data_IF_083802400511
#
_entry.id   IF_083802400511
#
_cell.length_a   1.000
_cell.length_b   1.000
_cell.length_c   1.000
_cell.angle_alpha   90.00
_cell.angle_beta   90.00
_cell.angle_gamma   90.00
#
_symmetry.space_group_name_H-M   'P 1'
#
loop_
_entity.id
_entity.type
_entity.pdbx_description
1 polymer ?
#
# COMPACT_ATOMS: atom_id res chain seq x y z
N UNK A 1 7.80 -21.82 28.69
CA UNK A 1 7.66 -20.69 28.76
C UNK A 1 8.85 -20.23 28.01
N UNK A 2 8.54 -18.85 26.69
CA UNK A 2 8.98 -18.59 25.84
C UNK A 2 9.38 -17.04 26.62
N UNK A 3 10.24 -16.54 26.50
CA UNK A 3 11.05 -15.46 26.91
C UNK A 3 10.75 -14.62 25.99
N UNK A 4 10.28 -12.92 26.47
CA UNK A 4 10.01 -11.85 25.95
C UNK A 4 10.91 -11.61 24.85
N UNK A 5 10.28 -11.07 23.81
CA UNK A 5 10.85 -9.79 23.49
C UNK A 5 9.59 -9.05 23.83
N UNK A 6 9.96 -7.82 23.64
CA UNK A 6 8.91 -6.67 24.33
C UNK A 6 9.01 -6.41 22.62
N UNK A 7 8.01 -6.24 22.19
CA UNK A 7 7.25 -6.08 21.12
C UNK A 7 6.09 -4.70 21.76
N UNK A 8 7.38 -3.43 22.07
CA UNK A 8 7.00 -2.34 22.47
C UNK A 8 5.38 -1.84 21.09
N UNK A 9 4.13 -2.10 21.56
CA UNK A 9 3.11 -1.40 20.55
C UNK A 9 3.17 -0.37 20.35
N UNK A 10 4.45 -0.08 19.19
CA UNK A 10 5.24 1.30 18.94
C UNK A 10 4.10 1.53 17.59
N UNK A 11 3.60 2.86 17.68
CA UNK A 11 3.13 3.70 16.22
C UNK A 11 4.55 3.28 15.34
N UNK A 12 3.77 3.43 13.65
CA UNK A 12 4.71 2.61 12.94
C UNK A 12 5.59 3.82 12.63
N UNK A 13 7.15 4.14 12.67
CA UNK A 13 8.20 4.94 12.43
C UNK A 13 7.90 5.92 11.40
N UNK A 14 8.09 7.29 11.98
CA UNK A 14 7.39 8.28 10.71
C UNK A 14 8.41 7.88 9.74
N UNK A 15 9.15 7.28 9.57
CA UNK A 15 9.79 6.87 8.19
C UNK A 15 9.48 5.95 7.08
N UNK A 16 8.61 5.29 8.02
CA UNK A 16 7.74 4.52 7.20
C UNK A 16 6.34 5.38 6.48
N UNK A 17 5.85 6.16 7.38
CA UNK A 17 4.73 6.99 6.65
C UNK A 17 5.62 7.93 5.53
N UNK A 18 6.77 8.44 5.77
CA UNK A 18 7.31 9.58 4.78
C UNK A 18 7.68 8.64 3.35
N UNK A 19 8.10 7.48 3.54
CA UNK A 19 8.16 6.41 2.28
C UNK A 19 6.93 6.37 1.48
N UNK A 20 5.60 5.63 2.57
CA UNK A 20 5.08 5.59 1.55
C UNK A 20 3.81 7.12 1.19
N UNK A 21 4.30 7.58 2.01
CA UNK A 21 3.62 9.18 1.19
C UNK A 21 4.32 9.35 -0.04
N UNK A 22 5.86 9.68 0.45
CA UNK A 22 6.75 9.84 -1.13
C UNK A 22 6.41 9.19 -2.49
N UNK A 23 6.30 7.76 -1.81
CA UNK A 23 5.72 7.42 -3.10
C UNK A 23 4.42 7.19 -4.21
N UNK A 24 3.62 7.46 -2.81
CA UNK A 24 2.26 8.01 -3.72
C UNK A 24 2.69 9.44 -4.27
N UNK A 25 2.82 10.50 -3.89
CA UNK A 25 3.17 11.46 -4.26
C UNK A 25 4.32 11.07 -5.74
N UNK A 26 5.06 10.70 -6.25
CA UNK A 26 6.11 9.89 -7.09
C UNK A 26 5.05 9.38 -8.22
N UNK A 27 4.12 8.63 -7.47
CA UNK A 27 3.48 7.74 -8.93
C UNK A 27 2.25 8.43 -9.19
N UNK A 28 1.47 9.38 -8.41
CA UNK A 28 0.67 10.45 -9.11
C UNK A 28 1.35 11.40 -9.87
N UNK A 29 2.45 11.74 -9.77
CA UNK A 29 3.93 12.88 -10.89
C UNK A 29 4.03 11.89 -12.19
N UNK A 30 4.14 10.79 -12.19
CA UNK A 30 4.60 9.82 -12.81
C UNK A 30 4.02 9.03 -13.50
N UNK A 31 3.00 8.50 -12.88
CA UNK A 31 2.33 7.18 -13.32
C UNK A 31 3.14 5.87 -12.88
N UNK A 32 4.02 6.16 -12.42
CA UNK A 32 5.12 4.53 -12.37
C UNK A 32 4.41 3.66 -11.02
N UNK A 33 4.12 2.45 -11.97
CA UNK A 33 3.74 1.42 -11.39
C UNK A 33 4.20 0.40 -10.17
N UNK A 34 5.65 0.83 -10.40
CA UNK A 34 6.47 0.22 -9.60
C UNK A 34 6.71 1.29 -7.71
N UNK A 35 6.38 2.29 -8.28
CA UNK A 35 5.85 3.60 -6.58
C UNK A 35 4.51 3.14 -6.22
N UNK A 36 3.23 2.67 -6.88
CA UNK A 36 2.13 2.40 -6.94
C UNK A 36 2.43 1.02 -5.49
N UNK A 37 3.14 0.18 -6.15
CA UNK A 37 3.57 -1.37 -5.60
C UNK A 37 4.21 -1.25 -4.48
N UNK A 38 5.40 -0.50 -4.42
CA UNK A 38 6.33 -0.41 -3.33
C UNK A 38 5.24 0.33 -2.25
N UNK A 39 4.45 1.30 -2.25
CA UNK A 39 3.72 2.06 -1.84
C UNK A 39 2.63 1.01 -0.53
N UNK A 40 1.64 0.34 -1.86
CA UNK A 40 1.04 -0.72 -1.39
C UNK A 40 1.45 -1.15 -0.11
N UNK A 41 2.96 -2.19 -0.38
CA UNK A 41 3.69 -2.87 0.80
C UNK A 41 3.80 -1.64 1.88
N UNK A 42 3.95 -0.83 1.70
CA UNK A 42 4.56 -0.19 3.15
C UNK A 42 3.34 -0.45 4.02
N UNK A 43 1.88 0.20 3.28
CA UNK A 43 0.43 0.73 3.51
C UNK A 43 0.19 -0.57 4.69
N UNK A 44 0.78 -1.64 3.76
CA UNK A 44 0.14 -3.20 4.50
C UNK A 44 1.11 -3.53 5.44
N UNK A 45 1.95 -3.27 5.59
CA UNK A 45 3.27 -3.03 6.63
C UNK A 45 2.63 -2.22 7.92
N UNK A 46 1.78 -1.11 7.52
CA UNK A 46 1.16 -0.11 8.44
C UNK A 46 -0.17 -0.84 9.11
N UNK A 47 -0.78 -1.38 8.21
CA UNK A 47 -1.97 -2.18 9.00
C UNK A 47 -1.83 -3.39 9.74
N UNK A 48 -0.32 -3.48 10.02
CA UNK A 48 -0.28 -4.41 10.98
C UNK A 48 0.30 -4.01 12.11
N UNK A 49 0.23 -2.93 12.52
CA UNK A 49 0.29 -2.32 13.60
C UNK A 49 -0.54 -2.37 14.27
N UNK A 50 -0.32 -2.29 14.95
CA UNK A 50 -1.09 -2.91 16.99
C UNK A 50 -1.36 -1.39 17.48
N UNK A 51 -1.25 -0.38 16.94
CA UNK A 51 -1.56 1.07 17.71
C UNK A 51 -2.04 1.77 16.48
N UNK A 52 -2.29 1.49 15.89
CA UNK A 52 -2.77 2.00 14.53
C UNK A 52 -4.46 2.32 14.98
N UNK A 53 -5.23 3.44 14.96
CA UNK A 53 -6.60 3.18 15.60
C UNK A 53 -7.97 2.95 13.63
N UNK A 54 -8.85 2.38 14.21
CA UNK A 54 -9.32 1.64 12.89
C UNK A 54 -9.53 2.64 11.71
N UNK A 55 -9.74 3.91 11.97
CA UNK A 55 -9.95 4.90 10.60
C UNK A 55 -8.53 4.54 10.13
N UNK A 56 -7.37 5.04 10.46
CA UNK A 56 -6.10 4.91 9.75
C UNK A 56 -5.90 3.50 9.22
N UNK A 57 -6.14 2.81 9.83
CA UNK A 57 -6.23 0.99 9.52
C UNK A 57 -6.61 0.79 8.34
N UNK A 58 -8.25 0.98 8.50
CA UNK A 58 -9.10 0.90 7.11
C UNK A 58 -8.95 2.05 6.14
N UNK A 59 -8.00 2.96 6.42
CA UNK A 59 -7.38 4.07 5.27
C UNK A 59 -6.11 3.38 4.18
N UNK A 60 -5.57 2.31 5.22
CA UNK A 60 -4.41 2.12 4.55
C UNK A 60 -4.36 1.09 3.80
N UNK A 61 -5.21 0.21 4.32
CA UNK A 61 -5.81 -1.26 3.42
C UNK A 61 -6.40 -0.63 2.39
N UNK A 62 -7.37 0.47 1.98
CA UNK A 62 -8.37 0.65 0.92
C UNK A 62 -7.17 1.08 0.16
N UNK A 63 -6.42 2.72 1.02
CA UNK A 63 -5.03 2.78 -0.54
C UNK A 63 -4.67 1.52 -0.64
N UNK A 64 -3.77 0.56 -0.23
CA UNK A 64 -3.26 -0.55 -0.56
C UNK A 64 -3.75 -1.83 -1.93
N UNK A 65 -4.68 -1.59 -1.51
CA UNK A 65 -6.00 -2.45 -2.11
C UNK A 65 -6.39 -1.50 -3.62
N UNK A 66 -6.72 -0.52 -3.41
CA UNK A 66 -6.55 0.08 -4.83
C UNK A 66 -5.02 0.35 -5.92
N UNK A 67 -4.18 0.57 -4.73
CA UNK A 67 -2.88 0.56 -5.86
C UNK A 67 -2.39 -0.84 -6.74
N UNK A 68 -2.55 -2.08 -5.59
CA UNK A 68 -2.54 -3.12 -6.22
C UNK A 68 -3.60 -3.73 -7.24
N UNK A 69 -4.64 -3.22 -7.12
CA UNK A 69 -5.74 -3.44 -8.54
C UNK A 69 -5.22 -2.26 -9.81
N UNK A 70 -4.91 -1.04 -9.04
CA UNK A 70 -4.17 -0.39 -10.70
C UNK A 70 -3.08 -1.05 -11.19
N UNK A 71 -2.33 -2.06 -10.96
CA UNK A 71 -1.13 -2.93 -11.36
C UNK A 71 -2.14 -3.71 -12.81
N UNK A 72 -3.24 -4.32 -12.30
CA UNK A 72 -4.36 -4.96 -12.75
C UNK A 72 -5.03 -4.99 -14.23
N UNK A 73 -5.37 -3.34 -14.23
CA UNK A 73 -6.16 -2.87 -14.48
C UNK A 73 -5.35 -2.71 -16.56
N UNK A 74 -4.00 -2.07 -16.22
CA UNK A 74 -3.07 -1.40 -17.15
C UNK A 74 -2.46 -2.60 -17.99
N UNK A 75 -2.96 -3.81 -17.74
CA UNK A 75 -2.86 -5.02 -18.60
C UNK A 75 -3.88 -5.61 -19.40
N UNK A 76 -4.84 -5.43 -19.83
CA UNK A 76 -5.80 -5.56 -20.59
C UNK A 76 -6.07 -4.46 -21.79
N UNK A 77 -5.04 -4.53 -23.32
CA UNK A 77 -5.50 -4.00 -24.34
C UNK A 77 -7.26 -5.09 -24.50
N UNK A 78 -7.84 -4.32 -24.50
CA UNK A 78 -9.27 -4.76 -24.36
C UNK A 78 -9.49 -4.41 -26.29
N UNK A 79 -8.58 -5.09 -27.05
CA UNK A 79 -9.07 -5.58 -28.31
C UNK A 79 -10.29 -6.50 -28.82
N UNK A 80 -11.54 -5.97 -28.26
CA UNK A 80 -12.46 -6.88 -28.66
C UNK A 80 -12.75 -6.78 -30.22
N UNK A 81 -12.49 -7.86 -30.94
CA UNK A 81 -12.60 -8.15 -32.23
C UNK A 81 -14.12 -8.86 -31.98
N UNK A 82 -14.93 -7.49 -33.02
CA UNK A 82 -15.93 -8.24 -33.45
C UNK A 82 -15.64 -9.15 -34.34
N UNK A 83 -15.88 -11.00 -34.33
CA UNK A 83 -16.47 -11.72 -35.16
C UNK A 83 -17.44 -11.66 -35.30
N UNK A 84 -17.85 -11.66 -36.51
CA UNK A 84 -18.68 -12.04 -37.75
C UNK A 84 -20.30 -12.58 -37.05
#
# INVERSE_FOLDING_TARGET
MRAGHGFALAVPPPELWAGALSLLLIHGESGCPHSALNAARILDRLCDATDLDDATRALCERASNRLSEAKGVAATPQFRSQES
#
